data_IF_119659594232
#
_entry.id   IF_119659594232
#
_cell.length_a   1.000
_cell.length_b   1.000
_cell.length_c   1.000
_cell.angle_alpha   90.00
_cell.angle_beta   90.00
_cell.angle_gamma   90.00
#
_symmetry.space_group_name_H-M   'P 1'
#
loop_
_entity.id
_entity.type
_entity.pdbx_description
1 polymer ?
#
# COMPACT_ATOMS: atom_id res chain seq x y z
N UNK A 1 9.19 -15.83 9.02
CA UNK A 1 8.68 -14.85 8.13
C UNK A 1 8.64 -13.69 8.69
N UNK A 2 9.13 -12.25 8.35
CA UNK A 2 9.20 -10.92 8.79
C UNK A 2 8.91 -10.36 8.20
N UNK A 3 7.88 -9.13 8.62
CA UNK A 3 7.44 -7.66 7.64
C UNK A 3 8.72 -6.86 8.28
N UNK A 4 9.37 -5.98 7.36
CA UNK A 4 9.90 -5.45 7.96
C UNK A 4 9.40 -3.48 7.33
N UNK A 5 8.90 -3.24 8.17
CA UNK A 5 8.01 -2.63 8.92
C UNK A 5 8.07 -1.45 9.65
N UNK A 6 8.51 -0.16 10.35
CA UNK A 6 7.74 0.55 11.57
C UNK A 6 6.44 0.96 11.44
N UNK A 7 5.29 1.13 10.39
CA UNK A 7 4.49 1.39 10.83
C UNK A 7 3.46 0.56 11.06
N UNK A 8 3.11 0.90 11.73
CA UNK A 8 2.12 0.40 12.71
C UNK A 8 0.28 0.13 12.15
N UNK A 9 -0.06 1.20 11.24
CA UNK A 9 -1.12 0.77 10.59
C UNK A 9 -0.72 -0.08 9.71
N UNK A 10 0.29 -0.26 8.52
CA UNK A 10 0.47 -1.51 7.96
C UNK A 10 0.81 -3.22 8.31
N UNK A 11 1.39 -2.36 9.62
CA UNK A 11 1.07 -4.26 10.55
C UNK A 11 -0.21 -4.94 10.82
N UNK A 12 -0.99 -3.86 11.65
CA UNK A 12 -2.18 -3.88 11.58
C UNK A 12 -3.28 -4.94 10.45
N UNK A 13 -3.08 -4.14 9.76
CA UNK A 13 -4.53 -4.43 8.54
C UNK A 13 -3.45 -5.29 7.79
N UNK A 14 -1.83 -6.05 7.88
CA UNK A 14 -1.59 -7.67 7.02
C UNK A 14 -1.80 -8.27 7.65
N UNK A 15 -1.68 -8.39 9.37
CA UNK A 15 -2.29 -9.13 10.56
C UNK A 15 -3.45 -9.80 9.72
N UNK A 16 -4.84 -8.71 9.87
CA UNK A 16 -6.17 -8.87 9.65
C UNK A 16 -6.51 -9.78 8.27
N UNK A 17 -5.81 -9.10 7.01
CA UNK A 17 -6.23 -9.80 5.99
C UNK A 17 -5.32 -10.98 5.65
N UNK A 18 -3.93 -11.17 6.24
CA UNK A 18 -3.70 -12.61 6.45
C UNK A 18 -3.81 -13.68 6.96
N UNK A 19 -4.55 -13.16 8.32
CA UNK A 19 -5.30 -13.93 9.75
C UNK A 19 -4.13 -14.63 10.36
N UNK A 20 -2.96 -14.25 10.41
CA UNK A 20 -1.65 -14.72 10.93
C UNK A 20 -0.79 -13.95 11.84
N UNK A 21 -0.55 -14.43 13.02
CA UNK A 21 0.47 -13.71 13.70
C UNK A 21 2.12 -13.54 12.32
N UNK A 22 2.04 -12.10 12.93
CA UNK A 22 3.22 -11.46 11.78
C UNK A 22 4.64 -10.70 12.19
N UNK A 23 5.20 -11.57 12.45
CA UNK A 23 6.77 -10.95 13.33
C UNK A 23 7.29 -9.33 12.69
N UNK A 24 7.08 -8.73 13.30
CA UNK A 24 7.47 -6.82 12.75
C UNK A 24 9.20 -6.47 13.17
N UNK A 25 9.60 -6.07 12.09
CA UNK A 25 11.22 -5.39 12.24
C UNK A 25 11.26 -4.19 11.76
N UNK A 26 11.86 -3.35 12.18
CA UNK A 26 11.88 -1.75 11.94
C UNK A 26 12.90 -2.01 10.81
N UNK A 27 12.11 -0.73 9.51
CA UNK A 27 13.62 -0.87 8.61
C UNK A 27 13.92 0.55 9.30
N UNK A 28 15.65 0.38 9.18
CA UNK A 28 16.30 1.55 9.54
C UNK A 28 17.16 1.76 8.11
N UNK A 29 16.76 1.03 7.12
CA UNK A 29 17.31 1.54 5.86
C UNK A 29 17.69 3.08 5.25
N UNK A 30 18.23 3.55 4.34
CA UNK A 30 17.54 4.84 3.29
C UNK A 30 16.39 4.25 2.39
N UNK A 31 15.32 4.85 2.18
CA UNK A 31 14.36 5.00 1.33
C UNK A 31 14.44 6.02 -0.02
N UNK A 32 15.04 5.17 -1.08
CA UNK A 32 14.87 5.84 -2.23
C UNK A 32 13.48 6.71 -2.48
N UNK A 33 13.41 7.98 -3.35
CA UNK A 33 12.27 8.95 -3.61
C UNK A 33 12.27 8.62 -5.05
N UNK A 34 11.09 7.50 -5.09
CA UNK A 34 10.82 7.57 -6.82
C UNK A 34 9.15 7.27 -6.94
N UNK A 35 8.73 7.88 -7.78
CA UNK A 35 7.71 7.58 -7.97
C UNK A 35 7.10 5.98 -7.91
N UNK A 36 7.41 5.02 -8.85
CA UNK A 36 7.64 3.90 -8.97
C UNK A 36 7.03 2.65 -7.60
N UNK A 37 6.26 2.55 -6.99
CA UNK A 37 6.28 1.76 -5.66
C UNK A 37 6.76 0.53 -6.10
N UNK A 38 7.01 -0.39 -7.41
CA UNK A 38 8.03 -1.46 -7.14
C UNK A 38 8.89 -1.05 -6.94
N UNK A 39 9.98 -0.14 -7.43
CA UNK A 39 11.22 -0.19 -7.41
C UNK A 39 11.41 0.28 -5.72
N UNK A 40 10.68 1.19 -5.29
CA UNK A 40 10.64 1.51 -3.67
C UNK A 40 10.73 0.39 -2.80
N UNK A 41 10.04 -0.45 -3.28
CA UNK A 41 9.87 -1.76 -2.53
C UNK A 41 10.88 -3.12 -2.15
N UNK A 42 11.07 -2.77 -3.83
CA UNK A 42 12.50 -3.80 -4.26
C UNK A 42 13.62 -3.56 -3.22
N UNK A 43 14.09 -1.91 -3.46
CA UNK A 43 15.18 -1.38 -3.16
C UNK A 43 15.03 -1.95 -1.20
N UNK A 44 14.14 -1.42 -0.61
CA UNK A 44 13.65 -1.79 0.86
C UNK A 44 13.90 -2.88 0.96
N UNK A 45 13.55 -3.92 0.29
CA UNK A 45 13.84 -5.43 0.40
C UNK A 45 15.50 -5.59 0.62
N UNK A 46 16.06 -5.15 -0.60
CA UNK A 46 17.33 -5.39 -0.69
C UNK A 46 18.17 -4.85 0.80
N UNK A 47 17.97 -3.76 0.70
CA UNK A 47 18.71 -3.34 1.52
C UNK A 47 18.33 -3.31 2.82
N UNK A 48 16.90 -4.21 3.38
CA UNK A 48 17.25 -4.35 4.61
C UNK A 48 17.84 -5.93 4.90
N UNK A 49 18.41 -6.69 3.90
CA UNK A 49 19.43 -7.77 3.83
C UNK A 49 18.88 -8.70 4.71
N UNK A 50 17.39 -8.84 4.74
CA UNK A 50 16.93 -10.11 5.69
C UNK A 50 16.27 -11.08 5.61
N UNK A 51 16.78 -12.37 5.22
CA UNK A 51 16.41 -13.43 4.85
C UNK A 51 14.77 -13.98 5.19
N UNK A 52 14.09 -14.80 4.13
CA UNK A 52 12.91 -15.09 4.69
C UNK A 52 11.87 -13.70 5.23
N UNK A 53 12.62 -12.59 4.40
CA UNK A 53 11.07 -11.42 5.06
C UNK A 53 10.36 -10.54 3.75
N UNK A 54 9.52 -9.98 3.78
CA UNK A 54 8.37 -9.10 3.24
C UNK A 54 8.44 -8.01 3.49
N UNK A 55 8.18 -6.72 3.00
CA UNK A 55 8.36 -5.29 3.14
C UNK A 55 7.08 -4.81 1.84
N UNK A 56 6.68 -4.06 2.29
CA UNK A 56 4.93 -3.05 1.35
C UNK A 56 5.68 -1.69 1.19
N UNK A 57 5.27 -1.28 -0.15
CA UNK A 57 5.14 0.21 -0.12
C UNK A 57 4.07 0.08 -0.82
N UNK A 58 3.12 1.70 -0.82
CA UNK A 58 1.66 2.01 -1.49
C UNK A 58 2.29 3.23 -2.26
N UNK A 59 1.56 3.39 -3.39
CA UNK A 59 1.36 4.20 -3.68
C UNK A 59 0.09 4.41 -4.46
N UNK A 60 -0.24 6.21 -4.34
CA UNK A 60 -1.57 7.00 -4.62
C UNK A 60 -1.06 7.73 -6.42
N UNK A 61 -1.38 7.12 -7.64
CA UNK A 61 -1.28 7.36 -9.02
C UNK A 61 -2.54 8.50 -9.58
N UNK A 62 -1.81 9.52 -9.32
CA UNK A 62 -2.81 10.76 -9.73
C UNK A 62 -2.77 11.60 -11.31
N UNK A 63 -4.12 11.00 -12.03
CA UNK A 63 -4.77 11.78 -13.29
C UNK A 63 -3.97 10.84 -14.44
N UNK A 64 -4.20 11.45 -15.36
CA UNK A 64 -3.58 10.68 -16.90
C UNK A 64 -2.30 10.38 -16.76
N UNK A 65 -1.52 11.42 -16.61
CA UNK A 65 -0.16 11.34 -16.15
C UNK A 65 0.88 10.36 -15.01
N UNK A 66 -0.17 9.96 -14.11
CA UNK A 66 -0.11 8.56 -13.12
C UNK A 66 1.43 9.53 -11.98
N UNK A 67 0.84 10.64 -11.89
CA UNK A 67 2.00 11.54 -11.29
C UNK A 67 1.84 10.77 -9.34
N UNK A 68 3.04 11.69 -8.78
CA UNK A 68 3.00 11.37 -7.46
C UNK A 68 3.54 9.91 -7.20
N UNK A 69 2.13 8.87 -7.16
CA UNK A 69 2.85 7.25 -7.01
C UNK A 69 3.19 6.96 -5.67
N UNK A 70 4.60 6.91 -5.28
CA UNK A 70 5.21 6.29 -4.18
C UNK A 70 5.46 7.33 -2.87
N UNK A 71 5.52 8.80 -4.01
CA UNK A 71 5.86 10.28 -3.32
C UNK A 71 4.81 10.57 -2.32
N UNK A 72 3.27 9.94 -2.32
CA UNK A 72 2.23 10.71 -1.94
C UNK A 72 2.62 10.59 0.08
N UNK A 73 3.55 9.91 0.45
CA UNK A 73 3.77 9.73 1.82
C UNK A 73 3.94 11.49 2.24
N UNK A 74 4.46 11.86 1.18
CA UNK A 74 5.01 13.33 1.87
C UNK A 74 4.06 14.57 1.43
N UNK A 75 3.07 14.24 0.75
CA UNK A 75 1.84 15.21 0.91
C UNK A 75 0.66 14.95 1.72
N UNK A 76 0.54 15.80 2.84
CA UNK A 76 -0.70 16.04 2.84
C UNK A 76 -2.36 15.64 2.11
N UNK A 77 -3.10 14.92 2.72
CA UNK A 77 -4.16 14.52 2.19
C UNK A 77 -5.20 15.93 1.52
N UNK A 78 -5.20 16.97 1.88
CA UNK A 78 -5.76 18.00 1.87
C UNK A 78 -5.40 18.84 0.96
N UNK A 79 -3.79 18.94 0.68
CA UNK A 79 -3.20 19.23 -0.41
C UNK A 79 -3.83 18.73 -1.96
N UNK A 80 -3.58 17.33 -1.50
CA UNK A 80 -3.84 16.13 -2.61
C UNK A 80 -5.07 16.65 -3.02
N UNK A 81 -6.30 16.71 -2.38
CA UNK A 81 -7.65 16.37 -2.41
C UNK A 81 -7.87 18.14 -3.12
N UNK A 82 -7.27 19.07 -2.73
CA UNK A 82 -6.83 20.68 -3.59
C UNK A 82 -7.06 20.34 -4.98
N UNK A 83 -5.66 19.87 -4.92
CA UNK A 83 -5.13 20.24 -6.41
C UNK A 83 -5.51 18.69 -7.68
N UNK A 84 -5.82 17.64 -6.97
CA UNK A 84 -6.74 16.54 -8.06
C UNK A 84 -8.05 16.15 -7.82
N UNK A 85 -9.04 17.11 -6.72
CA UNK A 85 -10.37 16.85 -6.68
C UNK A 85 -10.95 16.38 -8.18
N UNK A 86 -11.69 15.65 -8.42
CA UNK A 86 -12.41 14.96 -9.53
C UNK A 86 -11.54 14.18 -10.58
N UNK A 87 -10.04 14.14 -10.05
CA UNK A 87 -8.98 13.67 -10.90
C UNK A 87 -9.13 11.96 -10.86
N UNK A 88 -9.10 11.08 -11.91
CA UNK A 88 -8.90 9.51 -11.54
C UNK A 88 -7.44 9.19 -10.68
N UNK A 89 -7.87 8.14 -10.46
CA UNK A 89 -6.49 7.98 -9.18
C UNK A 89 -6.70 6.38 -9.44
N UNK A 90 -5.41 5.71 -9.12
CA UNK A 90 -5.12 4.25 -8.76
C UNK A 90 -4.25 4.10 -7.43
N UNK A 91 -4.82 3.54 -6.44
CA UNK A 91 -4.00 2.97 -5.57
C UNK A 91 -3.28 1.70 -5.88
N UNK A 92 -2.06 1.59 -5.42
CA UNK A 92 -1.17 0.39 -5.57
C UNK A 92 -0.29 0.00 -4.29
N UNK A 93 -0.64 -0.85 -3.87
CA UNK A 93 -0.10 -1.84 -3.26
C UNK A 93 1.48 -2.67 -3.67
N UNK A 94 2.36 -3.17 -3.24
CA UNK A 94 3.81 -3.54 -3.69
C UNK A 94 3.88 -4.74 -2.57
N UNK A 95 3.80 -5.41 -2.66
CA UNK A 95 4.69 -6.42 -1.97
C UNK A 95 5.83 -7.17 -2.28
N UNK A 96 7.23 -6.92 -1.88
CA UNK A 96 8.34 -7.80 -2.05
C UNK A 96 8.54 -8.45 -1.30
N UNK A 97 8.92 -9.57 -1.47
CA UNK A 97 8.86 -11.30 -0.60
C UNK A 97 10.68 -11.62 -0.89
N UNK A 98 11.54 -11.74 -0.22
CA UNK A 98 12.68 -12.79 -0.62
C UNK A 98 12.58 -14.18 0.29
N UNK A 99 12.66 -15.03 -0.74
CA UNK A 99 12.48 -16.72 -0.73
C UNK A 99 13.58 -17.00 -0.89
N UNK A 100 13.67 -17.94 -1.79
CA UNK A 100 14.92 -18.33 -2.55
C UNK A 100 15.19 -17.87 -3.85
N UNK A 101 13.71 -16.82 -4.08
CA UNK A 101 13.99 -15.35 -4.86
C UNK A 101 13.50 -14.33 -4.71
N UNK A 102 13.82 -13.54 -5.06
CA UNK A 102 12.37 -12.47 -4.82
C UNK A 102 11.34 -12.13 -5.62
N UNK A 103 10.35 -12.25 -5.41
CA UNK A 103 8.75 -11.90 -5.74
C UNK A 103 8.47 -11.21 -5.38
N UNK A 104 7.28 -10.56 -6.39
CA UNK A 104 6.80 -9.29 -6.48
C UNK A 104 5.17 -9.65 -6.27
N UNK A 105 3.92 -8.73 -5.77
CA UNK A 105 2.92 -9.38 -5.53
C UNK A 105 2.44 -8.16 -5.93
N UNK A 106 1.28 -7.49 -6.74
CA UNK A 106 0.58 -6.23 -6.85
C UNK A 106 -1.33 -6.24 -6.96
N UNK A 107 -1.40 -5.53 -6.18
CA UNK A 107 -2.75 -5.23 -6.09
C UNK A 107 -3.18 -3.57 -6.14
N UNK A 108 -4.06 -3.56 -6.95
CA UNK A 108 -4.74 -2.61 -7.77
C UNK A 108 -6.24 -2.01 -7.48
N UNK A 109 -6.62 -0.72 -7.09
CA UNK A 109 -7.94 -0.47 -7.24
C UNK A 109 -7.91 0.97 -7.93
N UNK A 110 -8.44 1.33 -8.86
CA UNK A 110 -9.12 2.20 -9.58
C UNK A 110 -9.89 3.27 -8.54
N UNK A 111 -10.06 4.29 -8.46
CA UNK A 111 -10.68 5.73 -8.02
C UNK A 111 -10.96 6.25 -8.40
N UNK A 112 -11.63 7.40 -7.54
CA UNK A 112 -11.59 9.14 -7.71
C UNK A 112 -10.61 9.93 -6.75
N UNK A 113 -10.23 10.86 -7.01
CA UNK A 113 -10.08 11.91 -5.64
C UNK A 113 -10.85 12.60 -5.14
N UNK A 114 -11.16 12.67 -3.87
CA UNK A 114 -12.56 13.64 -3.45
C UNK A 114 -11.73 14.93 -2.31
N UNK A 115 -12.22 15.63 -1.47
CA UNK A 115 -12.58 16.10 -0.04
C UNK A 115 -12.71 15.12 0.77
N UNK A 116 -11.94 15.13 1.45
CA UNK A 116 -11.68 14.35 2.80
C UNK A 116 -13.14 13.72 3.46
N UNK A 117 -13.44 12.23 3.83
CA UNK A 117 -14.47 12.19 4.56
C UNK A 117 -13.83 10.62 5.13
N UNK A 118 -14.06 10.87 6.27
CA UNK A 118 -14.52 9.62 7.08
C UNK A 118 -13.30 9.77 7.99
N UNK A 119 -13.13 8.87 8.95
CA UNK A 119 -11.91 8.79 10.41
C UNK A 119 -11.51 7.72 10.50
N UNK A 120 -11.74 6.44 9.39
CA UNK A 120 -11.11 5.20 9.81
C UNK A 120 -10.28 5.07 8.53
N UNK A 121 -9.09 3.95 8.88
CA UNK A 121 -8.38 4.16 8.25
C UNK A 121 -6.87 4.91 8.45
N UNK A 122 -5.92 5.36 7.43
CA UNK A 122 -5.02 6.09 7.70
C UNK A 122 -4.18 6.46 6.23
N UNK A 123 -3.61 7.62 6.21
CA UNK A 123 -2.92 8.32 5.01
C UNK A 123 -3.78 9.00 4.23
N UNK A 124 -3.68 8.72 3.13
CA UNK A 124 -4.84 9.53 2.12
C UNK A 124 -6.30 8.76 2.39
N UNK A 125 -6.58 8.02 2.92
CA UNK A 125 -8.06 6.54 2.72
C UNK A 125 -9.05 8.01 3.10
N UNK A 126 -9.02 8.80 3.25
CA UNK A 126 -9.91 9.98 3.15
C UNK A 126 -10.08 11.05 2.05
N UNK A 127 -9.52 10.50 1.44
CA UNK A 127 -9.25 11.61 -0.35
C UNK A 127 -9.60 10.56 -1.42
N UNK A 128 -9.70 9.11 -1.14
CA UNK A 128 -9.48 7.92 -1.88
C UNK A 128 -10.88 7.76 -2.21
N UNK A 129 -11.87 7.25 -3.51
CA UNK A 129 -13.28 6.92 -3.29
C UNK A 129 -12.89 5.88 -4.48
N UNK A 130 -13.09 4.37 -4.27
CA UNK A 130 -12.65 3.55 -4.84
C UNK A 130 -14.34 3.24 -6.11
N UNK A 131 -13.78 3.13 -7.39
CA UNK A 131 -14.57 2.65 -8.35
C UNK A 131 -15.56 1.84 -7.98
N UNK A 132 -16.95 2.03 -8.30
CA UNK A 132 -18.37 1.30 -7.93
C UNK A 132 -18.46 1.69 -6.61
N UNK A 133 -17.97 2.71 -5.65
CA UNK A 133 -18.56 2.83 -4.16
C UNK A 133 -18.94 4.61 -4.04
N UNK A 134 -19.60 5.02 -3.29
CA UNK A 134 -20.08 6.30 -2.59
C UNK A 134 -18.98 6.89 -1.98
N UNK A 135 -18.13 5.82 -0.97
CA UNK A 135 -17.82 6.33 0.12
C UNK A 135 -15.94 6.33 -0.07
N UNK A 136 -15.06 6.91 0.65
CA UNK A 136 -14.08 6.72 0.58
C UNK A 136 -13.78 5.93 1.35
N UNK A 137 -12.12 5.24 1.25
CA UNK A 137 -10.90 3.96 2.32
C UNK A 137 -12.17 4.46 3.56
N UNK A 138 -11.85 5.85 4.04
CA UNK A 138 -11.81 6.27 5.25
C UNK A 138 -13.48 5.35 5.63
N UNK A 139 -14.29 5.97 4.90
CA UNK A 139 -15.76 5.58 5.55
C UNK A 139 -16.48 4.11 5.55
N UNK A 140 -15.44 3.20 4.68
CA UNK A 140 -15.90 1.82 4.35
C UNK A 140 -15.05 0.97 5.39
N UNK A 141 -15.99 0.21 5.97
CA UNK A 141 -16.03 -0.05 7.16
C UNK A 141 -14.96 -1.68 6.85
N UNK A 142 -15.36 -2.65 5.53
CA UNK A 142 -14.39 -3.56 5.66
C UNK A 142 -13.37 -3.25 4.29
N UNK A 143 -12.85 -1.95 4.38
CA UNK A 143 -11.66 -1.78 3.48
C UNK A 143 -10.86 -2.95 3.02
N UNK A 144 -10.33 -3.46 4.20
CA UNK A 144 -9.34 -4.65 4.30
C UNK A 144 -10.34 -5.59 3.28
N UNK A 145 -11.28 -6.03 2.48
CA UNK A 145 -11.72 -6.86 2.29
C UNK A 145 -11.93 -6.04 0.59
N UNK A 146 -11.25 -5.30 0.09
CA UNK A 146 -11.31 -4.89 -1.28
C UNK A 146 -10.26 -4.38 -1.64
N UNK A 147 -9.60 -3.42 -0.64
CA UNK A 147 -8.72 -2.49 -1.19
C UNK A 147 -7.43 -3.04 -1.46
N UNK A 148 -6.57 -2.38 -2.49
CA UNK A 148 -5.31 -2.00 -3.00
C UNK A 148 -4.43 -3.31 -2.35
N UNK A 149 -4.19 -3.12 -0.78
CA UNK A 149 -3.25 -4.23 -0.30
C UNK A 149 -4.05 -5.23 0.15
N UNK A 150 -5.32 -5.54 0.15
CA UNK A 150 -6.22 -7.06 0.61
C UNK A 150 -5.23 -7.32 -0.91
N UNK A 151 -5.69 -6.74 -2.06
CA UNK A 151 -5.26 -7.51 -3.33
C UNK A 151 -3.96 -8.38 -3.36
N UNK A 152 -3.21 -6.92 -3.22
CA UNK A 152 -1.73 -7.77 -3.28
C UNK A 152 -1.35 -8.95 -1.73
N UNK A 153 -1.72 -8.84 -0.64
CA UNK A 153 -1.94 -9.80 0.18
C UNK A 153 -2.56 -10.87 -0.31
N UNK A 154 -3.59 -10.92 -0.58
CA UNK A 154 -4.21 -12.25 -1.40
C UNK A 154 -3.38 -12.74 -2.23
N UNK A 155 -2.35 -12.52 -3.38
CA UNK A 155 -1.81 -12.88 -3.90
C UNK A 155 -0.71 -13.45 -3.31
N UNK A 156 0.08 -12.83 -2.48
CA UNK A 156 1.50 -13.61 -1.14
C UNK A 156 0.66 -14.71 -0.49
N UNK A 157 -0.52 -14.53 0.26
CA UNK A 157 -0.82 -15.92 1.07
C UNK A 157 -1.25 -17.05 0.14
N UNK A 158 -1.68 -16.78 -1.35
CA UNK A 158 -1.85 -18.30 -2.23
C UNK A 158 0.20 -18.55 -2.30
N UNK A 159 0.90 -18.00 -2.69
CA UNK A 159 2.11 -18.19 -2.93
C UNK A 159 2.84 -18.61 -1.69
N UNK A 160 2.34 -18.36 -0.40
CA UNK A 160 3.35 -18.84 0.45
C UNK A 160 2.52 -19.90 1.08
N UNK A 161 1.47 -20.18 0.94
CA UNK A 161 0.78 -21.86 1.21
C UNK A 161 1.08 -23.17 0.01
N UNK A 162 1.84 -22.50 -1.26
CA UNK A 162 1.89 -23.39 -2.19
C UNK A 162 3.56 -23.87 -1.92
N UNK A 163 4.43 -22.94 -1.02
CA UNK A 163 5.77 -23.12 -0.89
C UNK A 163 6.18 -23.94 -0.10
#
# INVERSE_FOLDING_TARGET
>A
MKFITSNKNKIREAKEILGIDIISEPYNGEEIQDIDVEKVAVYKLLLSGVPNSFVEDTGLYLGKKREIGAMIKYFPPERIAKAYYGEKAEAVCCIAYNGKEVHIFKGKIKGTIVYPRGKRGFGWDCIFQPEGYNKTFAEIEEKNKISHRYKAFKKFKNKIKSS
#
